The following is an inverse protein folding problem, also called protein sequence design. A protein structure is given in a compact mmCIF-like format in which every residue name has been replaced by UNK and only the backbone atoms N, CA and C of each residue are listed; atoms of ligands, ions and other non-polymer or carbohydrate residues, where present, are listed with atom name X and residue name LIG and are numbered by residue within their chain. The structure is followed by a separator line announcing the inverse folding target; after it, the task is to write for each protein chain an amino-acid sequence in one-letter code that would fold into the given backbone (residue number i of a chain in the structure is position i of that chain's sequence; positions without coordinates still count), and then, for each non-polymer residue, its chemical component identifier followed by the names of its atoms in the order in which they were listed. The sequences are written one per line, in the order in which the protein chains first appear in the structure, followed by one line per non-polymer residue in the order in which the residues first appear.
data_IF_716628627130
#
_entry.id   IF_716628627130
#
_cell.length_a   1.000
_cell.length_b   1.000
_cell.length_c   1.000
_cell.angle_alpha   90.00
_cell.angle_beta   90.00
_cell.angle_gamma   90.00
#
_symmetry.space_group_name_H-M   'P 1'
#
loop_
_entity.id
_entity.type
_entity.pdbx_description
1 polymer ?
#
# COMPACT_ATOMS: atom_id res chain seq x y z
N UNK A 1 61.58 3.04 -22.00
CA UNK A 1 60.80 2.20 -22.54
C UNK A 1 59.92 1.92 -22.03
N UNK A 2 59.05 2.11 -22.01
CA UNK A 2 57.57 2.07 -21.03
C UNK A 2 56.93 0.89 -21.16
N UNK A 3 56.44 0.45 -20.16
CA UNK A 3 55.72 -0.93 -20.15
C UNK A 3 54.40 -0.35 -18.86
N UNK A 4 53.31 -0.71 -19.63
CA UNK A 4 52.00 0.01 -19.45
C UNK A 4 50.84 -1.26 -19.19
N UNK A 5 50.52 -2.25 -17.51
CA UNK A 5 49.83 -3.13 -17.87
C UNK A 5 48.67 -2.67 -16.44
N UNK A 6 47.42 -1.83 -17.09
CA UNK A 6 46.51 -1.71 -15.94
C UNK A 6 45.32 -2.40 -16.32
N UNK A 7 45.04 -3.00 -14.88
CA UNK A 7 43.32 -3.44 -14.86
C UNK A 7 43.03 -4.04 -15.67
N UNK A 8 42.41 -5.58 -15.70
CA UNK A 8 41.16 -6.10 -15.88
C UNK A 8 41.03 -6.88 -15.11
N UNK A 9 40.29 -6.93 -13.99
CA UNK A 9 39.75 -7.56 -12.98
C UNK A 9 38.83 -7.51 -11.90
N UNK A 10 37.76 -5.99 -12.41
CA UNK A 10 37.17 -5.63 -11.21
C UNK A 10 35.50 -6.05 -11.97
N UNK A 11 35.36 -6.43 -13.37
CA UNK A 11 34.27 -6.24 -14.09
C UNK A 11 33.96 -7.74 -14.35
N UNK A 12 34.19 -8.69 -13.31
CA UNK A 12 33.89 -9.96 -13.56
C UNK A 12 33.03 -10.60 -11.83
N UNK A 13 33.35 -9.43 -10.85
CA UNK A 13 32.93 -10.00 -9.73
C UNK A 13 31.41 -9.18 -9.41
N UNK A 14 30.66 -8.47 -9.90
CA UNK A 14 29.62 -7.55 -9.73
C UNK A 14 28.91 -8.30 -11.01
N UNK A 15 28.70 -8.87 -12.03
CA UNK A 15 28.18 -9.52 -12.66
C UNK A 15 27.35 -11.19 -11.71
N UNK A 16 28.66 -11.59 -11.30
CA UNK A 16 28.47 -12.94 -10.20
C UNK A 16 27.14 -12.27 -9.28
N UNK A 17 27.10 -11.28 -8.82
CA UNK A 17 26.05 -11.09 -7.40
C UNK A 17 25.08 -10.85 -8.39
N UNK A 18 24.72 -10.20 -9.05
CA UNK A 18 23.26 -9.74 -9.80
C UNK A 18 22.59 -11.03 -10.04
N UNK A 19 23.17 -11.98 -11.18
CA UNK A 19 23.27 -13.15 -11.76
C UNK A 19 22.46 -14.39 -10.75
N UNK A 20 23.34 -14.09 -9.18
CA UNK A 20 23.03 -14.92 -7.93
C UNK A 20 21.97 -14.44 -7.02
N UNK A 21 21.60 -12.89 -7.19
CA UNK A 21 20.26 -12.16 -6.77
C UNK A 21 19.30 -12.92 -7.02
N UNK A 22 19.35 -12.61 -9.24
CA UNK A 22 18.11 -13.08 -9.76
C UNK A 22 17.64 -14.08 -9.15
N UNK A 23 18.80 -15.06 -9.97
CA UNK A 23 18.29 -16.26 -9.74
C UNK A 23 17.47 -16.64 -7.88
N UNK A 24 18.08 -16.42 -7.24
CA UNK A 24 17.31 -16.93 -5.72
C UNK A 24 16.03 -16.25 -5.48
N UNK A 25 15.85 -15.30 -6.09
CA UNK A 25 14.87 -13.83 -6.30
C UNK A 25 13.84 -14.89 -7.06
N UNK A 26 14.13 -15.71 -8.50
CA UNK A 26 13.03 -16.41 -9.49
C UNK A 26 12.72 -17.70 -8.39
N UNK A 27 14.07 -18.29 -7.39
CA UNK A 27 13.80 -19.46 -6.69
C UNK A 27 12.88 -19.37 -5.41
N UNK A 28 13.12 -18.09 -4.89
CA UNK A 28 11.73 -17.63 -4.00
C UNK A 28 10.46 -17.18 -4.66
N UNK A 29 10.58 -16.27 -5.55
CA UNK A 29 9.10 -15.90 -5.75
C UNK A 29 8.31 -16.98 -6.33
N UNK A 30 8.75 -18.51 -7.03
CA UNK A 30 7.96 -19.93 -6.91
C UNK A 30 7.15 -20.78 -5.76
N UNK A 31 7.26 -19.97 -4.75
CA UNK A 31 7.07 -20.60 -3.02
C UNK A 31 6.61 -19.29 -2.37
N UNK A 32 7.02 -18.16 -2.86
CA UNK A 32 6.52 -17.25 -1.50
C UNK A 32 5.10 -17.17 -1.70
N UNK A 33 4.05 -17.16 -2.19
CA UNK A 33 2.82 -17.05 -2.51
C UNK A 33 1.95 -17.32 -0.85
N UNK A 34 2.64 -18.40 -0.19
CA UNK A 34 1.82 -19.33 0.64
C UNK A 34 2.07 -18.39 2.15
N UNK A 35 3.10 -17.13 2.61
CA UNK A 35 2.95 -17.12 4.29
C UNK A 35 1.24 -16.02 4.17
N UNK A 36 0.90 -15.12 3.21
CA UNK A 36 -0.10 -14.43 3.85
C UNK A 36 -1.51 -15.15 4.30
N UNK A 37 -1.43 -16.34 3.05
CA UNK A 37 -2.71 -17.71 2.65
C UNK A 37 -2.74 -18.76 4.24
N UNK A 38 -1.44 -19.25 4.46
CA UNK A 38 -1.12 -19.43 5.96
C UNK A 38 -1.64 -19.22 6.66
N UNK A 39 -1.40 -17.30 6.84
CA UNK A 39 -1.51 -16.67 8.06
C UNK A 39 -2.84 -16.56 8.21
N UNK A 40 -3.52 -16.17 7.27
CA UNK A 40 -5.20 -16.21 7.14
C UNK A 40 -5.98 -17.26 7.87
N UNK A 41 -5.46 -18.32 7.43
CA UNK A 41 -6.09 -20.02 7.75
C UNK A 41 -5.80 -20.31 9.45
N UNK A 42 -4.52 -19.90 9.48
CA UNK A 42 -4.21 -19.84 10.92
C UNK A 42 -4.62 -18.56 12.51
N UNK A 43 -5.11 -17.86 11.10
CA UNK A 43 -5.45 -16.62 12.44
C UNK A 43 -6.95 -16.89 12.52
N UNK A 44 -7.61 -17.55 11.68
CA UNK A 44 -9.21 -18.13 11.78
C UNK A 44 -8.95 -19.75 12.91
N UNK A 45 -7.97 -19.95 12.99
CA UNK A 45 -7.94 -21.83 13.61
C UNK A 45 -7.04 -21.57 15.02
N UNK A 46 -6.43 -21.36 14.73
CA UNK A 46 -5.39 -20.88 16.30
C UNK A 46 -4.56 -19.07 16.23
N UNK A 47 -5.30 -18.45 16.99
CA UNK A 47 -4.96 -17.48 17.36
C UNK A 47 -3.81 -17.26 18.37
N UNK A 48 -3.63 -17.95 19.16
CA UNK A 48 -2.07 -18.46 19.76
C UNK A 48 -0.87 -18.64 19.04
N UNK A 49 -1.22 -19.34 18.20
CA UNK A 49 0.29 -19.53 17.53
C UNK A 49 0.48 -18.61 16.26
N UNK A 50 -0.55 -18.27 15.81
CA UNK A 50 -0.76 -16.91 14.69
C UNK A 50 0.18 -15.75 15.46
N UNK A 51 -0.04 -15.81 17.08
CA UNK A 51 0.66 -14.51 17.59
C UNK A 51 1.94 -14.62 17.85
N UNK A 52 2.72 -15.86 18.03
CA UNK A 52 4.04 -16.15 18.25
C UNK A 52 4.51 -16.39 16.87
N UNK A 53 3.34 -16.17 15.62
CA UNK A 53 4.37 -16.27 14.33
C UNK A 53 4.58 -15.17 14.01
N UNK A 54 3.81 -14.03 14.60
CA UNK A 54 3.42 -12.21 14.12
C UNK A 54 5.12 -11.76 14.97
N UNK A 55 5.13 -12.35 16.27
CA UNK A 55 6.73 -11.95 16.45
C UNK A 55 8.05 -12.22 16.05
N UNK A 56 8.00 -13.62 15.42
CA UNK A 56 8.93 -13.98 14.25
C UNK A 56 9.22 -13.29 13.34
N UNK A 57 8.06 -12.90 12.40
CA UNK A 57 7.78 -12.12 11.38
C UNK A 57 8.17 -10.48 11.72
N UNK A 58 8.40 -9.81 12.76
CA UNK A 58 8.46 -8.65 13.21
C UNK A 58 9.82 -8.46 13.74
N UNK A 59 10.57 -9.66 14.81
CA UNK A 59 11.82 -9.94 14.89
C UNK A 59 12.70 -10.23 13.37
N UNK A 60 12.31 -11.31 12.53
CA UNK A 60 12.83 -11.16 10.86
C UNK A 60 12.81 -9.96 10.23
N UNK A 61 11.67 -8.95 10.09
CA UNK A 61 11.99 -7.83 9.69
C UNK A 61 12.69 -6.39 10.15
N UNK A 62 13.13 -6.06 11.49
CA UNK A 62 13.66 -5.49 12.08
C UNK A 62 15.26 -6.08 12.05
N UNK A 63 15.73 -7.40 11.90
CA UNK A 63 16.92 -7.66 11.79
C UNK A 63 17.77 -8.38 10.24
N UNK A 64 16.72 -8.18 9.31
CA UNK A 64 16.75 -8.72 7.69
C UNK A 64 18.27 -8.19 7.83
N UNK A 65 18.37 -6.88 7.68
CA UNK A 65 19.38 -5.95 7.14
C UNK A 65 20.12 -5.59 7.79
N UNK A 66 21.58 -5.68 7.68
CA UNK A 66 22.40 -5.45 8.27
C UNK A 66 22.74 -3.90 8.42
N UNK A 67 23.96 -3.09 8.87
CA UNK A 67 24.08 -1.95 8.83
C UNK A 67 24.87 -1.13 7.69
N UNK A 68 25.65 -2.54 7.19
CA UNK A 68 26.62 -2.68 5.65
C UNK A 68 25.38 -2.89 4.59
N UNK A 69 24.24 -2.74 4.91
CA UNK A 69 23.27 -3.23 3.46
C UNK A 69 23.01 -4.78 2.96
N UNK A 70 23.90 -5.86 4.12
CA UNK A 70 23.97 -6.97 3.52
C UNK A 70 22.28 -7.74 4.15
N UNK A 71 22.01 -8.74 3.60
CA UNK A 71 21.35 -9.38 4.21
C UNK A 71 21.77 -10.62 5.71
N UNK A 72 21.48 -10.54 6.89
CA UNK A 72 21.42 -11.51 7.52
C UNK A 72 21.38 -13.33 7.02
N UNK A 73 22.08 -14.03 7.47
CA UNK A 73 21.74 -15.39 7.27
C UNK A 73 20.96 -15.75 8.25
N UNK A 74 19.92 -16.48 7.97
CA UNK A 74 18.72 -17.30 8.27
C UNK A 74 19.60 -18.05 9.94
N UNK A 75 20.31 -18.76 10.03
CA UNK A 75 21.28 -19.20 10.51
C UNK A 75 22.00 -18.25 11.75
N UNK A 76 21.93 -17.39 11.61
CA UNK A 76 22.45 -16.00 13.06
C UNK A 76 21.44 -15.43 13.25
N UNK A 77 19.60 -15.49 12.91
CA UNK A 77 19.00 -15.07 13.96
C UNK A 77 18.55 -15.88 15.24
N UNK A 78 18.33 -15.28 16.33
CA UNK A 78 18.13 -15.71 17.61
C UNK A 78 16.87 -15.58 17.90
N UNK A 79 16.11 -16.20 17.71
CA UNK A 79 14.62 -16.49 18.04
C UNK A 79 14.46 -16.33 19.75
N UNK A 80 14.77 -15.67 20.75
CA UNK A 80 14.31 -15.53 22.17
C UNK A 80 12.92 -15.58 22.54
N UNK A 81 12.15 -15.55 21.39
CA UNK A 81 10.60 -15.25 21.87
C UNK A 81 10.12 -16.79 22.01
N UNK A 82 11.15 -17.77 21.32
CA UNK A 82 10.50 -18.79 21.52
C UNK A 82 11.56 -19.86 22.10
N UNK A 83 10.93 -20.31 23.40
CA UNK A 83 11.52 -21.60 23.91
C UNK A 83 12.56 -22.27 23.34
N UNK A 84 13.72 -23.20 23.27
CA UNK A 84 14.69 -23.35 22.17
C UNK A 84 14.24 -24.93 21.87
N UNK A 85 13.46 -25.37 23.07
CA UNK A 85 12.63 -27.01 22.95
C UNK A 85 11.17 -26.76 21.91
N UNK A 86 11.26 -25.78 21.66
CA UNK A 86 9.59 -25.35 20.99
C UNK A 86 10.07 -24.66 19.10
N UNK A 87 11.28 -24.49 18.87
CA UNK A 87 12.25 -24.28 18.03
C UNK A 87 11.72 -24.74 16.69
N UNK A 88 12.35 -26.30 17.19
CA UNK A 88 12.04 -27.30 15.73
C UNK A 88 10.20 -26.91 15.58
N UNK A 89 9.13 -26.75 15.87
CA UNK A 89 7.51 -26.59 15.71
C UNK A 89 7.50 -25.41 14.92
N UNK A 90 8.43 -24.14 14.62
CA UNK A 90 8.36 -23.24 14.24
C UNK A 90 9.54 -23.31 12.93
N UNK A 91 10.57 -24.21 12.82
CA UNK A 91 11.63 -24.02 11.95
C UNK A 91 11.04 -23.59 10.64
N UNK A 92 9.93 -24.70 9.80
CA UNK A 92 9.16 -24.24 8.32
C UNK A 92 8.89 -23.17 8.10
N UNK A 93 7.81 -22.27 9.46
CA UNK A 93 7.26 -21.30 9.06
C UNK A 93 8.13 -20.33 9.47
N UNK A 94 9.43 -20.64 10.05
CA UNK A 94 10.57 -19.35 10.34
C UNK A 94 11.50 -19.57 8.28
N UNK A 95 11.59 -20.15 8.07
CA UNK A 95 12.19 -20.71 6.36
C UNK A 95 11.12 -19.67 5.62
N UNK A 96 10.08 -20.03 5.75
CA UNK A 96 9.40 -19.37 4.88
C UNK A 96 8.78 -17.92 5.10
N UNK A 97 8.67 -17.12 6.12
CA UNK A 97 8.57 -15.92 6.67
C UNK A 97 10.60 -15.27 6.00
N UNK A 98 11.35 -15.87 6.74
CA UNK A 98 12.62 -15.55 5.92
C UNK A 98 12.95 -15.68 4.29
N UNK A 99 12.17 -16.12 3.36
CA UNK A 99 12.26 -16.13 2.38
C UNK A 99 11.39 -15.08 1.51
N UNK A 100 9.96 -15.22 2.10
CA UNK A 100 9.28 -13.81 2.10
C UNK A 100 9.82 -12.71 2.04
N UNK A 101 10.39 -12.49 3.46
CA UNK A 101 10.89 -10.86 3.82
C UNK A 101 12.20 -11.08 2.81
N UNK A 102 13.10 -11.41 2.38
CA UNK A 102 13.97 -11.35 1.19
C UNK A 102 12.98 -11.03 0.18
N UNK A 103 12.53 -11.36 -0.10
CA UNK A 103 11.69 -11.47 -1.45
C UNK A 103 11.25 -9.88 -1.30
N UNK A 104 10.61 -9.62 -0.66
CA UNK A 104 9.76 -8.47 -0.64
C UNK A 104 10.64 -7.15 -0.51
N UNK A 105 11.65 -7.55 0.58
CA UNK A 105 12.96 -6.63 0.64
C UNK A 105 13.38 -6.30 -0.80
N UNK A 106 14.15 -7.05 -1.90
CA UNK A 106 14.44 -7.14 -2.70
C UNK A 106 13.49 -6.79 -3.84
N UNK A 107 12.07 -6.46 -3.89
CA UNK A 107 11.09 -5.97 -4.60
C UNK A 107 10.90 -4.56 -4.59
N UNK A 108 12.03 -3.60 -2.98
CA UNK A 108 11.52 -2.75 -2.75
C UNK A 108 10.14 -2.31 -2.15
N UNK A 109 9.06 -3.32 -1.52
CA UNK A 109 8.35 -3.44 -1.00
C UNK A 109 8.14 -3.93 0.07
N UNK A 110 9.08 -4.46 1.04
CA UNK A 110 8.98 -4.95 2.61
C UNK A 110 7.97 -4.11 3.49
N UNK A 111 8.28 -3.02 3.45
CA UNK A 111 7.55 -2.03 4.39
C UNK A 111 5.77 -2.01 4.49
N UNK A 112 5.17 -2.25 2.83
CA UNK A 112 4.11 -1.87 2.68
C UNK A 112 3.42 -3.44 2.74
N UNK A 113 3.88 -4.72 2.20
CA UNK A 113 3.97 -6.19 1.95
C UNK A 113 3.94 -6.43 3.74
N UNK A 114 4.69 -5.63 4.75
CA UNK A 114 5.00 -6.11 6.31
C UNK A 114 3.39 -5.48 6.59
N UNK A 115 3.62 -4.59 6.88
CA UNK A 115 2.25 -3.38 7.21
C UNK A 115 0.97 -4.12 7.01
N UNK A 116 0.49 -5.09 5.70
CA UNK A 116 -0.32 -6.05 4.89
C UNK A 116 -0.41 -6.99 5.63
N UNK A 117 0.61 -7.71 6.31
CA UNK A 117 0.39 -8.84 7.02
C UNK A 117 -0.16 -8.75 8.39
N UNK A 118 0.18 -7.30 8.97
CA UNK A 118 -0.07 -6.92 10.04
C UNK A 118 -1.82 -7.02 10.51
N UNK A 119 -2.44 -6.96 9.11
CA UNK A 119 -4.31 -7.32 9.19
C UNK A 119 -4.29 -8.82 10.35
N UNK A 120 -3.28 -10.04 9.54
CA UNK A 120 -4.01 -11.21 10.17
C UNK A 120 -3.24 -11.60 11.87
N UNK A 121 -3.07 -10.10 12.38
CA UNK A 121 -2.70 -9.83 13.56
C UNK A 121 -3.91 -10.54 14.89
N UNK A 122 -3.61 -11.29 15.52
CA UNK A 122 -5.12 -11.74 16.46
C UNK A 122 -5.40 -10.77 17.25
N UNK A 123 -4.32 -9.84 17.76
CA UNK A 123 -4.56 -8.50 18.59
C UNK A 123 -5.58 -7.60 17.98
N UNK A 124 -4.90 -7.59 17.02
CA UNK A 124 -5.80 -6.50 15.80
C UNK A 124 -7.48 -5.84 16.09
N UNK A 125 -7.89 -7.24 16.13
CA UNK A 125 -9.10 -6.59 15.73
C UNK A 125 -9.64 -6.26 17.68
N UNK A 126 -9.35 -6.74 18.44
CA UNK A 126 -9.29 -5.89 20.07
C UNK A 126 -8.79 -4.60 20.09
N UNK A 127 -7.31 -4.68 19.79
CA UNK A 127 -6.70 -2.94 19.81
C UNK A 127 -7.63 -2.11 19.21
N UNK A 128 -8.26 -2.24 17.84
CA UNK A 128 -8.94 -1.37 17.07
C UNK A 128 -10.08 -1.52 17.83
N UNK A 129 -11.25 -2.56 17.91
CA UNK A 129 -12.05 -2.13 19.23
C UNK A 129 -12.29 -1.40 20.20
N UNK A 130 -11.16 -1.41 20.76
CA UNK A 130 -10.83 -0.71 21.89
C UNK A 130 -10.60 1.06 21.67
N UNK A 131 -10.02 1.23 20.44
CA UNK A 131 -9.59 2.40 19.86
C UNK A 131 -11.13 3.10 19.55
N UNK A 132 -11.86 2.42 19.11
CA UNK A 132 -13.12 2.51 18.42
C UNK A 132 -14.26 3.39 19.50
N UNK A 133 -14.73 5.02 18.79
CA UNK A 133 -15.67 5.03 19.72
C UNK A 133 -16.76 4.86 19.55
N UNK A 134 -17.76 4.82 21.21
CA UNK A 134 -18.88 3.67 21.40
C UNK A 134 -19.95 3.92 20.51
N UNK A 135 -20.14 4.58 19.15
CA UNK A 135 -21.23 4.81 18.59
C UNK A 135 -20.75 3.99 17.23
N UNK A 136 -19.68 4.18 16.82
CA UNK A 136 -18.96 3.48 15.83
C UNK A 136 -18.64 1.72 15.64
N UNK A 137 -19.41 1.13 16.77
CA UNK A 137 -19.62 -0.76 17.19
C UNK A 137 -20.60 -0.62 16.18
N UNK A 138 -21.63 -0.09 16.19
CA UNK A 138 -22.86 0.40 15.21
C UNK A 138 -22.46 -0.40 13.65
N UNK A 139 -21.74 0.57 13.46
CA UNK A 139 -21.05 0.12 11.56
C UNK A 139 -20.60 -0.82 11.33
N UNK A 140 -19.33 -1.28 12.88
CA UNK A 140 -18.39 -2.31 12.47
C UNK A 140 -19.41 -3.90 12.76
N UNK A 141 -20.93 -3.88 13.36
CA UNK A 141 -21.42 -4.74 13.42
C UNK A 141 -22.36 -4.90 12.94
N UNK A 142 -22.72 -4.03 11.36
CA UNK A 142 -23.09 -4.21 9.98
C UNK A 142 -22.34 -4.69 9.54
N UNK A 143 -20.63 -4.28 9.26
CA UNK A 143 -20.25 -5.20 8.28
C UNK A 143 -19.63 -6.13 8.50
N UNK A 144 -19.81 -6.88 10.18
CA UNK A 144 -19.56 -8.04 10.46
C UNK A 144 -20.67 -9.09 10.40
N UNK A 145 -21.21 -8.23 9.93
CA UNK A 145 -23.11 -8.56 10.46
C UNK A 145 -24.15 -8.41 9.08
N UNK A 146 -23.45 -8.35 7.94
CA UNK A 146 -24.17 -9.31 6.73
C UNK A 146 -23.68 -10.59 6.88
N UNK A 147 -24.62 -11.37 8.46
CA UNK A 147 -25.37 -12.26 8.41
C UNK A 147 -25.40 -13.02 6.58
N UNK A 148 -24.89 -13.74 5.87
CA UNK A 148 -25.31 -14.75 5.51
C UNK A 148 -26.78 -14.53 5.04
N UNK A 149 -27.30 -13.26 4.27
CA UNK A 149 -28.42 -13.38 4.14
C UNK A 149 -28.45 -14.53 2.93
N UNK A 150 -28.73 -16.23 2.98
CA UNK A 150 -28.82 -16.87 2.38
C UNK A 150 -30.29 -16.78 1.80
N UNK A 151 -29.79 -15.43 0.25
CA UNK A 151 -30.26 -15.63 -0.82
C UNK A 151 -30.12 -17.39 -1.39
N UNK A 152 -31.22 -17.88 -0.70
CA UNK A 152 -31.83 -18.91 -1.51
C UNK A 152 -31.91 -19.35 -2.54
N UNK A 153 -31.90 -18.23 -3.12
CA UNK A 153 -32.43 -18.22 -4.57
C UNK A 153 -31.46 -17.50 -6.00
N UNK A 154 -30.61 -17.20 -5.40
CA UNK A 154 -29.00 -16.55 -5.77
C UNK A 154 -28.62 -18.10 -6.44
N UNK A 155 -29.05 -18.61 -8.01
CA UNK A 155 -28.64 -19.27 -8.78
C UNK A 155 -27.67 -20.35 -8.79
N UNK A 156 -27.56 -21.52 -8.73
CA UNK A 156 -26.89 -22.98 -8.55
C UNK A 156 -25.76 -22.88 -10.00
N UNK A 157 -25.13 -21.48 -10.34
CA UNK A 157 -24.33 -21.16 -11.54
C UNK A 157 -23.26 -20.20 -11.34
N UNK A 158 -22.39 -20.74 -10.76
CA UNK A 158 -20.64 -20.20 -10.94
C UNK A 158 -19.88 -21.63 -11.27
N UNK A 159 -20.12 -22.42 -11.70
CA UNK A 159 -19.72 -23.60 -12.44
C UNK A 159 -18.92 -22.91 -13.28
N UNK A 160 -18.39 -22.29 -14.10
CA UNK A 160 -17.19 -22.30 -15.50
C UNK A 160 -16.89 -23.81 -15.42
N UNK A 161 -16.51 -23.90 -16.62
CA UNK A 161 -15.78 -25.32 -17.64
C UNK A 161 -14.22 -24.19 -17.12
N UNK A 162 -13.41 -25.13 -17.43
CA UNK A 162 -11.78 -24.62 -17.46
C UNK A 162 -12.00 -23.92 -18.75
N UNK A 163 -12.25 -24.13 -19.77
CA UNK A 163 -12.62 -23.55 -21.08
C UNK A 163 -12.85 -21.78 -20.35
N UNK A 164 -13.96 -21.93 -19.93
CA UNK A 164 -14.63 -20.67 -19.90
C UNK A 164 -13.83 -19.92 -18.59
N UNK A 165 -13.01 -20.20 -17.54
CA UNK A 165 -11.99 -19.68 -17.14
C UNK A 165 -10.89 -19.25 -17.76
N UNK A 166 -9.65 -19.92 -17.75
CA UNK A 166 -9.16 -19.58 -18.85
C UNK A 166 -9.81 -18.56 -19.73
N UNK A 167 -10.57 -18.22 -20.54
CA UNK A 167 -11.52 -17.24 -21.39
C UNK A 167 -10.99 -15.85 -20.48
N UNK A 168 -11.73 -15.75 -19.24
CA UNK A 168 -11.52 -14.49 -18.58
C UNK A 168 -10.47 -14.33 -17.86
N UNK A 169 -9.46 -15.15 -17.41
CA UNK A 169 -8.21 -15.01 -17.07
C UNK A 169 -7.75 -14.08 -18.18
N UNK A 170 -7.29 -14.73 -20.00
CA UNK A 170 -6.86 -13.89 -20.62
C UNK A 170 -7.26 -12.61 -20.96
N UNK A 171 -8.76 -12.74 -20.76
CA UNK A 171 -9.16 -11.14 -20.92
C UNK A 171 -8.99 -10.23 -20.35
N UNK A 172 -9.11 -10.53 -18.89
CA UNK A 172 -8.77 -10.04 -18.08
C UNK A 172 -7.02 -9.71 -18.03
N UNK A 173 -6.01 -10.73 -18.35
CA UNK A 173 -4.69 -10.63 -18.59
C UNK A 173 -3.99 -9.41 -19.25
N UNK A 174 -5.13 -9.14 -20.59
CA UNK A 174 -5.17 -8.25 -21.46
C UNK A 174 -5.37 -7.17 -21.31
N UNK A 175 -6.54 -6.71 -20.12
CA UNK A 175 -7.37 -5.54 -19.52
C UNK A 175 -5.71 -4.85 -19.15
N UNK A 176 -5.15 -5.80 -18.49
CA UNK A 176 -4.10 -4.95 -16.54
C UNK A 176 -2.91 -4.94 -18.07
N UNK A 177 -2.35 -5.63 -19.23
CA UNK A 177 -1.41 -5.39 -20.16
C UNK A 177 -1.73 -4.17 -21.09
N UNK A 178 -2.72 -3.88 -21.32
CA UNK A 178 -3.38 -2.66 -22.08
C UNK A 178 -2.69 -1.50 -21.45
N UNK A 179 -1.83 -0.80 -21.91
CA UNK A 179 -1.11 0.68 -21.58
C UNK A 179 -1.91 1.76 -22.25
N UNK A 180 -3.12 1.02 -23.31
CA UNK A 180 -3.03 2.34 -24.38
C UNK A 180 -4.66 2.86 -23.42
N UNK A 181 -4.67 4.23 -23.42
CA UNK A 181 -5.94 4.96 -23.14
C UNK A 181 -6.08 4.76 -21.57
N UNK A 182 -4.93 4.61 -20.72
CA UNK A 182 -5.25 4.31 -19.52
C UNK A 182 -5.04 5.65 -18.39
N UNK A 183 -5.96 5.70 -17.61
CA UNK A 183 -5.87 7.40 -16.84
C UNK A 183 -5.01 7.41 -16.15
N UNK A 184 -3.56 6.81 -15.56
CA UNK A 184 -2.89 6.87 -14.90
C UNK A 184 -1.39 7.59 -15.71
N UNK A 185 -1.12 8.65 -15.50
CA UNK A 185 0.46 9.35 -16.49
C UNK A 185 1.50 8.08 -16.77
N UNK A 186 1.87 8.13 -18.12
CA UNK A 186 3.03 6.81 -18.37
C UNK A 186 3.65 7.39 -17.69
N UNK A 187 4.41 8.28 -16.80
CA UNK A 187 5.66 8.19 -16.22
C UNK A 187 5.35 7.48 -14.82
N UNK A 188 4.23 7.37 -14.21
CA UNK A 188 3.83 7.70 -12.97
C UNK A 188 4.70 5.95 -12.36
N UNK A 189 4.79 5.40 -11.37
CA UNK A 189 5.65 4.64 -10.31
C UNK A 189 4.97 3.14 -10.93
N UNK A 190 3.36 3.35 -10.46
CA UNK A 190 2.79 2.05 -10.61
C UNK A 190 2.67 1.27 -12.15
N UNK A 191 2.57 2.57 -12.89
CA UNK A 191 2.71 2.20 -14.75
C UNK A 191 4.03 1.72 -14.75
N UNK A 192 5.19 2.40 -14.40
CA UNK A 192 6.57 1.26 -14.46
C UNK A 192 6.19 0.12 -14.06
N UNK A 193 5.67 0.06 -12.52
CA UNK A 193 5.65 -1.34 -11.87
C UNK A 193 5.09 -2.35 -12.53
N UNK A 194 3.72 -2.06 -13.69
CA UNK A 194 2.98 -2.92 -14.12
C UNK A 194 3.97 -3.31 -15.71
N UNK A 195 4.80 -2.94 -15.95
CA UNK A 195 5.58 -3.24 -17.21
C UNK A 195 6.62 -3.84 -16.85
N UNK A 196 7.46 -3.69 -15.77
CA UNK A 196 8.24 -4.67 -14.93
C UNK A 196 7.87 -5.80 -14.36
N UNK A 197 6.29 -6.17 -14.69
CA UNK A 197 5.69 -7.55 -14.14
C UNK A 197 6.05 -8.15 -15.15
N UNK A 198 6.28 -9.36 -14.81
CA UNK A 198 6.41 -10.53 -16.14
C UNK A 198 4.53 -11.31 -16.24
N UNK A 199 4.93 -11.66 -17.47
CA UNK A 199 3.37 -12.04 -17.80
C UNK A 199 2.83 -13.06 -16.98
N UNK A 200 3.91 -13.76 -16.68
CA UNK A 200 3.29 -14.97 -15.31
C UNK A 200 2.97 -14.56 -13.72
N UNK A 201 3.64 -13.67 -13.53
CA UNK A 201 3.25 -13.12 -12.52
C UNK A 201 1.73 -12.27 -12.83
N UNK A 202 1.25 -10.93 -13.63
CA UNK A 202 0.03 -11.03 -13.73
C UNK A 202 -0.89 -12.78 -14.41
N UNK A 203 -0.96 -13.32 -14.47
CA UNK A 203 -1.65 -14.55 -15.12
C UNK A 203 -2.07 -15.18 -13.48
N UNK A 204 -1.14 -15.36 -12.59
CA UNK A 204 -1.04 -15.58 -10.99
C UNK A 204 -2.34 -14.45 -10.67
N UNK A 205 -2.22 -13.61 -11.01
CA UNK A 205 -2.97 -13.13 -10.12
C UNK A 205 -4.30 -12.56 -10.92
N UNK A 206 -4.52 -12.44 -12.17
CA UNK A 206 -5.75 -12.92 -12.89
C UNK A 206 -6.87 -14.35 -12.37
N UNK A 207 -5.55 -15.16 -11.72
CA UNK A 207 -6.76 -16.17 -11.39
C UNK A 207 -7.02 -16.24 -9.82
N UNK A 208 -6.58 -15.32 -9.06
CA UNK A 208 -6.94 -14.71 -7.57
C UNK A 208 -7.91 -13.63 -7.84
N UNK A 209 -7.62 -12.68 -8.96
CA UNK A 209 -9.13 -11.72 -9.50
C UNK A 209 -10.17 -12.92 -9.86
N UNK A 210 -10.44 -14.03 -10.51
CA UNK A 210 -11.01 -14.38 -10.91
C UNK A 210 -11.70 -15.37 -9.60
N UNK A 211 -10.99 -15.76 -8.50
CA UNK A 211 -11.49 -16.74 -7.70
C UNK A 211 -12.39 -15.63 -6.77
N UNK A 212 -11.59 -14.93 -6.29
CA UNK A 212 -11.87 -13.77 -5.23
C UNK A 212 -13.62 -13.33 -6.26
N UNK A 213 -13.54 -13.27 -7.63
CA UNK A 213 -14.63 -12.30 -8.19
C UNK A 213 -16.07 -13.10 -8.29
N UNK A 214 -16.00 -14.49 -8.24
CA UNK A 214 -16.54 -15.94 -8.14
C UNK A 214 -17.43 -16.32 -6.61
N UNK A 215 -16.26 -15.85 -5.36
CA UNK A 215 -16.78 -16.29 -4.56
C UNK A 215 -17.26 -14.45 -3.89
N UNK A 216 -16.90 -13.30 -3.96
CA UNK A 216 -17.65 -12.03 -4.04
C UNK A 216 -18.98 -12.21 -4.88
N UNK A 217 -19.36 -12.80 -6.03
CA UNK A 217 -20.66 -12.79 -6.40
C UNK A 217 -21.62 -14.11 -5.78
N UNK A 218 -21.00 -14.59 -4.79
CA UNK A 218 -21.72 -15.87 -4.00
C UNK A 218 -22.23 -15.37 -2.75
N UNK A 219 -21.97 -13.78 -2.63
CA UNK A 219 -21.63 -13.51 -1.00
C UNK A 219 -20.69 -13.80 -0.12
N UNK A 220 -19.53 -14.58 -0.69
CA UNK A 220 -18.90 -15.23 -0.10
C UNK A 220 -17.44 -14.28 0.08
N UNK A 221 -17.43 -13.19 0.85
CA UNK A 221 -16.11 -12.38 0.54
C UNK A 221 -15.73 -12.50 1.52
N UNK A 222 -14.20 -12.91 1.40
CA UNK A 222 -13.22 -12.92 3.02
C UNK A 222 -12.94 -11.28 3.64
N UNK A 223 -13.74 -10.62 3.88
CA UNK A 223 -13.73 -9.14 4.31
C UNK A 223 -12.56 -9.27 5.61
N UNK A 224 -11.01 -8.87 6.11
CA UNK A 224 -11.01 -8.65 7.11
C UNK A 224 -11.80 -7.65 7.85
N UNK A 225 -12.20 -7.95 8.95
CA UNK A 225 -12.58 -7.16 10.32
C UNK A 225 -12.57 -5.61 10.36
N UNK A 226 -11.35 -5.34 9.81
CA UNK A 226 -10.59 -3.50 9.79
C UNK A 226 -10.81 -2.80 8.50
N UNK A 227 -11.45 -3.99 6.99
CA UNK A 227 -11.40 -2.88 6.18
C UNK A 227 -12.46 -1.90 6.07
N UNK A 228 -11.96 -1.15 6.40
CA UNK A 228 -13.07 0.22 6.90
C UNK A 228 -13.30 0.50 5.42
N UNK A 229 -13.18 0.22 4.64
CA UNK A 229 -13.75 1.15 2.70
C UNK A 229 -13.91 -0.08 2.33
N UNK A 230 -14.78 -1.20 2.66
CA UNK A 230 -15.28 -2.23 2.28
C UNK A 230 -16.76 -1.81 1.40
N UNK A 231 -16.83 -2.45 -0.13
CA UNK A 231 -17.72 -2.24 -0.13
C UNK A 231 -18.14 -3.37 -1.43
N UNK A 232 -19.99 -4.01 -1.19
CA UNK A 232 -19.83 -5.16 -2.06
C UNK A 232 -20.88 -4.27 -3.27
N UNK A 233 -20.79 -4.20 -4.20
CA UNK A 233 -21.97 -4.36 -4.97
C UNK A 233 -22.43 -5.46 -5.12
N UNK A 234 -23.80 -4.94 -5.60
CA UNK A 234 -24.90 -5.95 -6.05
C UNK A 234 -25.11 -6.17 -7.84
N UNK A 235 -24.65 -7.31 -8.35
CA UNK A 235 -24.74 -7.34 -9.17
C UNK A 235 -25.37 -8.43 -10.29
N UNK A 236 -26.57 -8.88 -11.15
CA UNK A 236 -27.49 -9.43 -11.54
C UNK A 236 -26.55 -10.87 -12.60
N UNK A 237 -25.50 -10.77 -13.09
CA UNK A 237 -24.82 -11.72 -13.44
C UNK A 237 -23.18 -12.11 -13.13
N UNK A 238 -22.79 -12.82 -12.76
CA UNK A 238 -20.96 -13.24 -12.98
C UNK A 238 -20.49 -11.88 -13.83
N UNK A 239 -20.79 -11.93 -15.26
CA UNK A 239 -20.72 -11.44 -16.53
C UNK A 239 -20.60 -10.01 -16.13
N UNK A 240 -21.36 -9.21 -15.54
CA UNK A 240 -21.38 -7.73 -15.63
C UNK A 240 -20.85 -7.88 -14.00
N UNK A 241 -20.20 -8.55 -13.42
CA UNK A 241 -19.43 -8.21 -12.46
C UNK A 241 -18.10 -8.38 -13.05
N UNK A 242 -17.75 -9.15 -14.00
CA UNK A 242 -16.33 -9.30 -14.50
C UNK A 242 -16.10 -8.34 -15.54
N UNK A 243 -17.53 -7.62 -16.13
CA UNK A 243 -16.95 -6.60 -17.00
C UNK A 243 -16.44 -5.27 -16.25
N UNK A 244 -17.32 -4.97 -15.57
CA UNK A 244 -16.65 -4.05 -14.44
C UNK A 244 -15.19 -4.09 -13.66
N UNK A 245 -14.89 -5.43 -13.60
CA UNK A 245 -13.40 -5.77 -13.19
C UNK A 245 -12.63 -5.39 -14.50
N UNK A 246 -13.15 -5.84 -15.42
CA UNK A 246 -11.85 -5.97 -16.77
C UNK A 246 -11.63 -4.33 -16.80
N UNK A 247 -13.07 -3.48 -17.05
CA UNK A 247 -12.64 -1.96 -17.18
C UNK A 247 -12.00 -1.25 -15.92
N UNK A 248 -12.37 -1.50 -14.71
CA UNK A 248 -11.47 -1.31 -13.95
C UNK A 248 -9.70 -1.67 -13.62
N UNK A 249 -9.29 -2.66 -14.14
CA UNK A 249 -8.06 -2.67 -15.16
C UNK A 249 -7.49 -2.54 -15.84
N UNK A 250 -8.64 -2.13 -16.99
CA UNK A 250 -7.82 -2.05 -18.27
C UNK A 250 -7.46 -0.37 -17.83
N UNK A 251 -8.67 0.40 -17.11
CA UNK A 251 -8.15 2.20 -17.20
C UNK A 251 -7.47 1.89 -15.92
N UNK A 252 -7.02 1.56 -15.05
CA UNK A 252 -6.40 1.91 -13.90
C UNK A 252 -4.99 1.30 -13.52
N UNK A 253 -4.07 1.66 -14.01
CA UNK A 253 -2.82 0.45 -13.67
C UNK A 253 -2.25 0.66 -12.40
N UNK A 254 -2.64 1.66 -11.64
CA UNK A 254 -2.36 1.69 -10.35
C UNK A 254 -2.97 0.94 -9.34
N UNK A 255 -4.18 0.45 -10.13
CA UNK A 255 -5.16 -0.91 -9.04
C UNK A 255 -4.22 -1.98 -9.74
N UNK A 256 -3.84 -2.31 -10.80
CA UNK A 256 -3.01 -3.80 -11.26
C UNK A 256 -1.68 -3.34 -10.37
N UNK A 257 -1.12 -2.16 -10.30
CA UNK A 257 0.19 -2.73 -9.05
C UNK A 257 -0.36 -2.93 -7.43
N UNK A 258 -1.29 -2.33 -7.55
CA UNK A 258 -1.82 -2.97 -5.79
C UNK A 258 -2.59 -3.79 -5.89
N UNK A 259 -2.84 -5.36 -6.63
CA UNK A 259 -3.14 -6.54 -6.58
C UNK A 259 -2.57 -7.54 -5.96
N UNK A 260 -1.21 -7.22 -6.13
CA UNK A 260 0.11 -7.91 -5.12
C UNK A 260 -0.24 -7.45 -3.82
N UNK A 261 -0.88 -6.35 -3.04
CA UNK A 261 -1.42 -6.33 -1.79
C UNK A 261 -3.27 -6.80 -1.15
N UNK A 262 -3.29 -8.04 -0.89
CA UNK A 262 -3.89 -8.39 -0.35
C UNK A 262 -5.24 -8.29 0.05
N UNK A 263 -5.19 -7.05 0.63
CA UNK A 263 -6.63 -6.15 0.64
C UNK A 263 -7.15 -5.85 0.15
N UNK A 264 -6.61 -5.30 -1.60
CA UNK A 264 -7.07 -4.57 -2.66
C UNK A 264 -7.95 -6.21 -3.78
N UNK A 265 -7.52 -6.99 -3.86
CA UNK A 265 -8.14 -8.26 -4.62
C UNK A 265 -9.55 -8.05 -4.42
N UNK A 266 -9.86 -8.14 -3.35
CA UNK A 266 -11.01 -8.31 -2.37
C UNK A 266 -12.01 -7.09 -2.64
N UNK A 267 -11.00 -5.93 -2.76
CA UNK A 267 -12.24 -4.37 -3.02
C UNK A 267 -12.06 -4.64 -4.17
N UNK A 268 -11.54 -5.15 -5.07
CA UNK A 268 -11.53 -4.57 -6.35
C UNK A 268 -12.41 -5.56 -6.92
N UNK A 269 -12.43 -7.00 -6.70
CA UNK A 269 -13.48 -7.61 -6.90
C UNK A 269 -15.09 -7.59 -6.68
N UNK A 270 -15.27 -7.11 -5.46
CA UNK A 270 -16.26 -7.13 -4.41
C UNK A 270 -17.24 -5.59 -5.15
N UNK A 271 -16.80 -4.58 -5.67
CA UNK A 271 -17.48 -3.26 -6.01
C UNK A 271 -16.36 -2.98 -7.00
N UNK A 272 -15.91 -3.51 -8.14
CA UNK A 272 -14.94 -3.00 -9.34
C UNK A 272 -15.73 -1.73 -9.54
N UNK A 273 -16.60 -1.03 -10.18
CA UNK A 273 -17.79 0.19 -10.26
C UNK A 273 -17.51 1.10 -9.24
N UNK A 274 -17.76 0.81 -7.96
CA UNK A 274 -17.64 1.92 -7.00
C UNK A 274 -15.79 2.45 -6.75
N UNK A 275 -15.22 1.20 -6.92
CA UNK A 275 -13.26 1.58 -7.05
C UNK A 275 -12.88 2.52 -7.62
N UNK A 276 -13.61 2.23 -9.31
CA UNK A 276 -13.17 2.59 -10.23
C UNK A 276 -13.60 3.93 -10.71
N UNK A 277 -14.98 4.38 -9.93
CA UNK A 277 -15.44 5.97 -9.54
C UNK A 277 -14.35 6.46 -8.03
N UNK A 278 -14.27 6.08 -7.33
CA UNK A 278 -13.48 6.74 -5.87
C UNK A 278 -11.83 6.50 -6.89
N UNK A 279 -11.55 6.06 -7.66
CA UNK A 279 -10.14 6.35 -8.48
C UNK A 279 -10.15 7.69 -9.21
N UNK A 280 -11.50 7.93 -9.95
CA UNK A 280 -11.86 8.98 -10.87
C UNK A 280 -12.07 10.24 -9.81
N UNK A 281 -12.51 9.43 -8.82
CA UNK A 281 -12.70 11.39 -7.70
C UNK A 281 -11.19 11.65 -6.80
N UNK A 282 -10.24 10.56 -6.71
CA UNK A 282 -9.16 11.01 -6.27
C UNK A 282 -8.11 11.86 -6.92
N UNK A 283 -8.58 11.47 -8.31
CA UNK A 283 -7.14 12.03 -9.34
C UNK A 283 -7.98 13.48 -9.44
N UNK A 284 -8.92 13.63 -9.77
CA UNK A 284 -10.02 14.76 -9.68
C UNK A 284 -8.86 16.12 -8.78
N UNK A 285 -9.44 15.04 -7.59
CA UNK A 285 -9.17 16.25 -5.97
C UNK A 285 -7.42 15.92 -6.17
N UNK A 286 -6.89 15.20 -6.74
CA UNK A 286 -4.96 15.39 -6.65
C UNK A 286 -5.02 16.49 -7.49
N UNK A 287 -5.35 16.33 -9.03
CA UNK A 287 -5.17 17.42 -9.73
C UNK A 287 -5.17 18.94 -9.63
N UNK A 288 -7.08 19.15 -8.91
CA UNK A 288 -7.10 20.52 -8.19
C UNK A 288 -6.09 20.73 -7.14
N UNK A 289 -5.49 19.87 -6.10
CA UNK A 289 -4.45 20.09 -5.53
C UNK A 289 -3.09 20.79 -6.10
N UNK A 290 -2.78 19.75 -6.91
CA UNK A 290 -1.95 19.86 -7.40
C UNK A 290 -1.91 21.50 -8.47
N UNK A 291 -2.49 22.30 -9.29
CA UNK A 291 -3.22 23.22 -9.53
C UNK A 291 -2.93 24.41 -8.46
N UNK A 292 -3.72 23.90 -7.73
CA UNK A 292 -3.95 24.97 -6.25
C UNK A 292 -1.88 25.10 -5.62
N UNK A 293 -1.43 24.13 -5.39
CA UNK A 293 -0.15 24.22 -4.90
C UNK A 293 0.77 25.35 -6.25
N UNK A 294 0.81 25.17 -7.09
CA UNK A 294 1.16 25.88 -8.10
C UNK A 294 1.34 26.94 -8.37
N UNK A 295 -0.01 27.41 -8.34
CA UNK A 295 -0.60 28.64 -7.79
C UNK A 295 -0.07 30.06 -6.79
N UNK A 296 -0.16 28.66 -5.67
CA UNK A 296 0.64 29.12 -4.48
C UNK A 296 2.32 29.24 -4.49
N UNK A 297 2.61 28.39 -5.60
CA UNK A 297 4.25 28.75 -5.25
C UNK A 297 4.61 30.02 -6.26
N UNK A 298 3.86 29.78 -7.02
CA UNK A 298 3.67 31.09 -7.74
C UNK A 298 3.47 32.98 -7.09
N UNK A 299 2.37 32.87 -6.37
CA UNK A 299 2.57 33.75 -5.86
C UNK A 299 3.34 34.41 -4.54
N UNK A 300 3.75 32.72 -4.23
CA UNK A 300 4.82 33.44 -3.27
C UNK A 300 6.09 33.93 -3.79
N UNK A 301 6.32 33.18 -5.12
CA UNK A 301 7.76 33.67 -5.87
C UNK A 301 7.93 35.41 -6.39
N UNK A 302 6.58 35.29 -6.97
CA UNK A 302 5.88 36.74 -7.27
C UNK A 302 5.74 38.05 -5.56
N UNK A 303 5.85 37.22 -4.53
CA UNK A 303 5.61 38.61 -3.47
C UNK A 303 6.95 38.57 -2.87
N UNK A 304 8.01 37.07 -3.34
CA UNK A 304 9.44 37.44 -3.08
C UNK A 304 10.10 38.63 -4.15
N UNK A 305 9.56 38.15 -4.89
CA UNK A 305 9.92 39.34 -6.42
C UNK A 305 9.75 41.02 -5.77
N UNK A 306 8.77 41.37 -5.43
CA UNK A 306 8.38 42.64 -5.11
C UNK A 306 9.22 42.87 -3.41
N UNK A 307 9.41 42.04 -2.68
CA UNK A 307 10.16 42.65 -0.95
C UNK A 307 11.71 42.50 -1.84
N UNK A 308 12.03 41.67 -2.99
CA UNK A 308 13.44 42.26 -3.65
C UNK A 308 13.78 43.16 -4.31
N UNK A 309 12.67 43.76 -5.10
CA UNK A 309 12.91 45.57 -5.59
C UNK A 309 11.91 46.42 -4.80
N UNK A 310 12.16 46.03 -3.40
CA UNK A 310 11.79 47.43 -2.57
C UNK A 310 12.99 47.87 -1.88
N UNK A 311 13.93 46.85 -2.24
CA UNK A 311 15.42 47.25 -1.43
C UNK A 311 16.34 47.76 -2.31
N UNK A 312 16.07 48.56 -2.82
CA UNK A 312 17.33 49.50 -3.72
C UNK A 312 16.36 51.01 -3.63
N UNK A 313 16.97 51.91 -2.13
CA UNK A 313 16.88 53.46 -2.50
C UNK A 313 17.92 53.44 -3.51
N UNK A 314 17.57 54.15 -4.22
CA UNK A 314 18.06 55.21 -5.19
C UNK A 314 18.45 56.34 -4.43
N UNK A 315 19.18 56.75 -3.59
CA UNK A 315 19.63 58.39 -3.36
C UNK A 315 20.22 59.18 -4.08
N UNK A 316 20.17 60.17 -5.07
CA UNK A 316 20.87 61.29 -5.44
C UNK A 316 21.28 62.15 -4.34
N UNK A 317 22.81 61.95 -4.00
CA UNK A 317 24.12 62.81 -3.57
C UNK A 317 23.96 64.31 -2.57
N UNK A 318 24.66 64.14 -1.54
CA UNK A 318 24.54 65.93 -1.32
C UNK A 318 24.17 67.01 -0.19
N UNK A 319 25.31 67.52 0.20
CA UNK A 319 25.57 67.53 1.57
C UNK A 319 25.38 68.47 2.92
N UNK A 320 25.68 67.96 4.01
CA UNK A 320 25.81 68.68 5.51
C UNK A 320 24.89 70.00 5.68
N UNK A 321 24.42 70.04 6.74
CA UNK A 321 24.80 70.44 8.16
C UNK A 321 23.32 70.52 9.20
N UNK A 322 23.68 70.20 10.51
CA UNK A 322 22.78 70.90 11.22
C UNK A 322 21.58 70.14 12.51
N UNK A 323 21.51 69.99 13.73
CA UNK A 323 21.96 68.57 14.75
C UNK A 323 20.82 68.91 15.04
N UNK A 324 20.46 67.66 15.97
CA UNK A 324 20.02 67.20 16.87
C UNK A 324 18.34 66.89 17.75
N UNK A 325 17.82 65.79 18.04
CA UNK A 325 17.36 65.52 19.37
C UNK A 325 17.01 63.93 19.24
N UNK A 326 17.52 63.54 20.59
CA UNK A 326 16.99 62.35 21.34
C UNK A 326 16.15 62.36 21.59
N UNK A 327 15.13 60.83 21.37
CA UNK A 327 13.98 60.01 22.30
C UNK A 327 14.39 58.87 22.36
N UNK A 328 13.82 58.27 23.67
CA UNK A 328 14.26 56.88 23.66
C UNK A 328 12.84 56.01 23.29
N UNK A 329 12.94 55.33 23.61
CA UNK A 329 12.16 54.00 22.64
C UNK A 329 10.55 53.36 23.44
N UNK A 330 9.54 53.21 23.18
CA UNK A 330 8.55 52.57 23.73
C UNK A 330 8.57 51.25 23.43
N UNK A 331 8.93 50.19 24.79
CA UNK A 331 8.15 48.77 24.56
C UNK A 331 7.20 48.22 24.14
N UNK A 332 6.78 47.28 22.94
CA UNK A 332 5.42 46.70 23.28
C UNK A 332 5.03 45.76 23.93
N UNK A 333 3.59 45.61 24.88
CA UNK A 333 3.47 44.46 25.41
C UNK A 333 3.08 43.31 24.90
N UNK A 334 3.46 41.78 24.68
CA UNK A 334 2.97 40.64 24.42
C UNK A 334 1.18 40.57 24.83
N UNK A 335 0.82 40.07 23.40
CA UNK A 335 -1.07 39.69 24.13
C UNK A 335 -1.07 38.01 23.78
N UNK A 336 -1.25 37.95 24.90
CA UNK A 336 -1.78 36.55 25.15
C UNK A 336 -3.03 36.41 25.07
N UNK A 337 -3.28 34.99 24.03
CA UNK A 337 -4.68 34.37 23.34
C UNK A 337 -6.01 33.72 24.54
N UNK A 338 -6.82 34.79 25.04
CA UNK A 338 -7.91 34.02 25.29
C UNK A 338 -8.33 32.84 25.10
N UNK A 339 -8.85 32.28 25.80
CA UNK A 339 -9.82 30.61 25.31
C UNK A 339 -11.16 31.07 25.56
N UNK A 340 -11.82 31.03 24.79
CA UNK A 340 -13.27 31.06 25.20
C UNK A 340 -13.97 29.75 24.85
N UNK A 341 -14.77 29.32 25.94
CA UNK A 341 -15.31 27.97 25.92
C UNK A 341 -16.76 28.20 25.08
N UNK A 342 -17.23 27.54 24.68
CA UNK A 342 -18.35 27.74 24.20
C UNK A 342 -19.33 26.13 24.22
N UNK A 343 -20.65 26.41 24.74
CA UNK A 343 -21.28 25.28 25.07
C UNK A 343 -21.73 24.46 24.30
N UNK A 344 -21.81 22.86 24.74
CA UNK A 344 -22.69 22.00 23.63
C UNK A 344 -24.27 22.62 23.84
N UNK A 345 -24.76 21.77 22.70
CA UNK A 345 -26.16 21.92 22.96
C UNK A 345 -27.02 20.60 23.69
N UNK A 346 -27.82 20.42 24.43
CA UNK A 346 -28.81 19.03 24.90
C UNK A 346 -29.92 19.10 23.95
N UNK A 347 -30.14 17.70 23.38
CA UNK A 347 -31.25 17.39 22.34
C UNK A 347 -32.39 16.90 23.58
N UNK A 348 -33.52 16.67 23.59
CA UNK A 348 -34.47 15.90 24.24
C UNK A 348 -35.24 15.67 22.95
N UNK A 349 -35.92 14.63 22.80
CA UNK A 349 -37.19 14.16 21.79
C UNK A 349 -36.88 13.02 21.50
#
# INVERSE_FOLDING_TARGET
MADTTNDVHDGKKAIVDKDLIESRIDKALTKVQDLPQLLQRTSTTNTVLTGIWFKILEHIFDNLVEPDETFRDLDDFQFDMIPSHARPQHAEFIKLAYRWMVTMHCAGVAEQAFANLGQYKPSLKADVLAVVAPHEPFWLRKGALHTVTQHHDADDHVHHTNEQKIRYVRELLQAMTNMVGIADKPSHHHVLAVKAMSGAVLEEACWDVYINARDAQQGVTPVLPWTTNFCWGNYETFDDRWADIVDHFNENKSAVANLMQATYVQRYTSDPYKESQRKKGQKKNNDSRAVRYTAAVQAAQHLQAIQGAAAVPAFPATPAAGPSIQGPPQTIPLLEPTVESSMAPTFRG
#
